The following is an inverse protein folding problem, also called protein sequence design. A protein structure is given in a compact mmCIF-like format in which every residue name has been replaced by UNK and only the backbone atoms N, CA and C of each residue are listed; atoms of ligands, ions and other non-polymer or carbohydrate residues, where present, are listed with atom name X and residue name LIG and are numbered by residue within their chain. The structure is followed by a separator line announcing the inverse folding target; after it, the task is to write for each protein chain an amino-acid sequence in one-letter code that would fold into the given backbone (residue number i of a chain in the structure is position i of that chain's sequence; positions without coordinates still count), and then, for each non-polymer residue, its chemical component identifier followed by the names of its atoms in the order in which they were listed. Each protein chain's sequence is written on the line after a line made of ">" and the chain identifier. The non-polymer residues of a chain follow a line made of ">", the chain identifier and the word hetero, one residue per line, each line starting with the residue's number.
data_IF_660636226484
#
_entry.id   IF_660636226484
#
_cell.length_a   1.000
_cell.length_b   1.000
_cell.length_c   1.000
_cell.angle_alpha   90.00
_cell.angle_beta   90.00
_cell.angle_gamma   90.00
#
_symmetry.space_group_name_H-M   'P 1'
#
loop_
_entity.id
_entity.type
_entity.pdbx_description
1 polymer ?
#
# COMPACT_ATOMS: atom_id res chain seq x y z
N UNK A 1 -17.67 45.99 -15.18
CA UNK A 1 -17.82 44.70 -15.05
C UNK A 1 -17.70 43.44 -15.27
N UNK A 2 -17.51 43.09 -14.22
CA UNK A 2 -16.71 41.37 -14.61
C UNK A 2 -16.74 40.39 -14.08
N UNK A 3 -17.63 39.26 -14.30
CA UNK A 3 -17.55 37.97 -12.73
C UNK A 3 -15.98 36.83 -12.59
N UNK A 4 -15.44 37.19 -11.84
CA UNK A 4 -16.25 37.04 -9.98
C UNK A 4 -16.66 35.75 -9.84
N UNK A 5 -16.20 35.18 -9.20
CA UNK A 5 -15.73 33.74 -8.02
C UNK A 5 -17.22 32.65 -8.07
N UNK A 6 -17.03 32.04 -8.78
CA UNK A 6 -17.71 30.50 -7.88
C UNK A 6 -16.80 29.33 -8.53
N UNK A 7 -16.65 28.21 -7.06
CA UNK A 7 -16.73 27.13 -7.22
C UNK A 7 -15.75 26.39 -6.22
N UNK A 8 -15.96 26.76 -4.83
CA UNK A 8 -15.17 25.35 -3.69
C UNK A 8 -16.65 25.39 -2.50
N UNK A 9 -17.12 24.27 -2.69
CA UNK A 9 -17.29 23.88 -0.83
C UNK A 9 -18.25 22.41 -1.65
N UNK A 10 -18.55 21.91 -0.33
CA UNK A 10 -18.79 20.40 -0.53
C UNK A 10 -18.16 19.13 -0.59
N UNK A 11 -17.85 18.30 -0.47
CA UNK A 11 -17.71 16.52 -0.28
C UNK A 11 -17.53 16.11 1.06
N UNK A 12 -18.40 15.88 1.75
CA UNK A 12 -19.13 16.05 3.65
C UNK A 12 -20.06 15.35 3.13
N UNK A 13 -20.10 14.05 3.11
CA UNK A 13 -21.27 13.26 2.88
C UNK A 13 -21.45 11.86 2.57
N UNK A 14 -21.97 11.19 3.30
CA UNK A 14 -21.91 9.55 3.40
C UNK A 14 -22.58 8.91 1.81
N UNK A 15 -21.73 8.00 1.42
CA UNK A 15 -22.24 6.71 0.56
C UNK A 15 -23.56 5.98 1.53
N UNK A 16 -24.74 5.45 0.58
CA UNK A 16 -25.73 4.56 1.00
C UNK A 16 -25.49 3.13 0.97
N UNK A 17 -25.85 2.43 1.42
CA UNK A 17 -25.52 1.14 1.95
C UNK A 17 -26.55 0.10 1.10
N UNK A 18 -26.23 -0.14 0.17
CA UNK A 18 -27.14 -0.96 -0.84
C UNK A 18 -26.90 -2.62 -0.73
N UNK A 19 -27.52 -3.25 0.30
CA UNK A 19 -27.91 -4.60 0.22
C UNK A 19 -28.68 -4.93 -0.49
N UNK A 20 -28.42 -5.59 -1.38
CA UNK A 20 -29.09 -6.52 -2.75
C UNK A 20 -29.61 -7.94 -1.75
N UNK A 21 -31.01 -8.21 -1.97
CA UNK A 21 -31.64 -8.82 -1.34
C UNK A 21 -31.94 -9.76 -2.85
N UNK A 22 -31.72 -11.33 -2.93
CA UNK A 22 -32.55 -11.82 -4.39
C UNK A 22 -33.77 -12.19 -3.83
N UNK A 23 -35.05 -12.28 -4.52
CA UNK A 23 -35.94 -12.44 -4.78
C UNK A 23 -35.93 -13.94 -5.82
N UNK A 24 -37.05 -14.86 -5.62
CA UNK A 24 -36.38 -15.91 -6.78
C UNK A 24 -37.83 -16.01 -7.80
N UNK A 25 -37.20 -16.52 -8.50
CA UNK A 25 -37.72 -17.50 -10.13
C UNK A 25 -36.77 -18.77 -10.28
N UNK A 26 -37.51 -19.71 -10.33
CA UNK A 26 -38.53 -20.67 -10.53
C UNK A 26 -38.35 -21.89 -11.45
N UNK A 27 -39.42 -23.09 -11.25
CA UNK A 27 -38.97 -24.23 -11.50
C UNK A 27 -39.68 -24.38 -12.83
N UNK A 28 -39.06 -25.13 -13.94
CA UNK A 28 -39.44 -26.01 -14.47
C UNK A 28 -38.55 -27.06 -15.35
N UNK A 29 -38.97 -28.58 -15.41
CA UNK A 29 -38.85 -29.52 -16.30
C UNK A 29 -37.66 -30.48 -16.38
N UNK A 30 -37.91 -31.57 -16.28
CA UNK A 30 -37.12 -32.85 -16.15
C UNK A 30 -36.55 -32.68 -17.64
N UNK A 31 -35.77 -33.82 -18.03
CA UNK A 31 -35.93 -35.56 -18.78
C UNK A 31 -34.16 -36.02 -18.45
N UNK A 32 -34.62 -37.78 -18.50
CA UNK A 32 -33.83 -38.37 -18.37
C UNK A 32 -32.85 -38.69 -19.64
N UNK A 33 -31.54 -39.39 -19.04
CA UNK A 33 -31.09 -40.66 -19.95
C UNK A 33 -30.07 -39.92 -21.63
N UNK A 34 -29.08 -40.53 -21.82
CA UNK A 34 -28.90 -41.71 -21.47
C UNK A 34 -27.49 -42.28 -21.69
N UNK A 35 -26.62 -43.23 -20.96
CA UNK A 35 -25.49 -44.01 -21.78
C UNK A 35 -25.10 -44.27 -22.80
N UNK A 36 -24.41 -44.20 -24.05
CA UNK A 36 -23.32 -45.32 -24.69
C UNK A 36 -22.10 -45.10 -24.59
N UNK A 37 -21.33 -46.58 -24.34
CA UNK A 37 -19.81 -46.40 -24.86
C UNK A 37 -19.78 -47.46 -25.64
N UNK A 38 -18.18 -46.86 -26.21
CA UNK A 38 -16.92 -47.65 -27.19
C UNK A 38 -16.02 -47.69 -26.96
N UNK A 39 -15.13 -48.58 -27.76
CA UNK A 39 -13.54 -49.15 -27.02
C UNK A 39 -13.01 -49.24 -28.68
N UNK A 40 -11.59 -50.03 -28.19
CA UNK A 40 -10.86 -50.40 -28.84
C UNK A 40 -10.66 -48.45 -29.91
N UNK A 41 -9.05 -48.57 -30.51
CA UNK A 41 -7.98 -49.48 -30.58
C UNK A 41 -6.37 -48.28 -30.74
N UNK A 42 -5.32 -48.75 -30.52
CA UNK A 42 -4.61 -50.50 -30.43
C UNK A 42 -3.09 -49.66 -29.85
N UNK A 43 -1.79 -50.77 -29.38
CA UNK A 43 -0.66 -50.79 -29.43
C UNK A 43 0.67 -52.34 -30.19
N UNK A 44 1.12 -52.31 -30.62
CA UNK A 44 2.28 -52.24 -29.49
C UNK A 44 3.78 -51.55 -30.42
N UNK A 45 5.06 -51.49 -30.28
CA UNK A 45 5.69 -53.25 -29.57
C UNK A 45 7.25 -52.66 -29.38
N UNK A 46 8.32 -53.33 -28.98
CA UNK A 46 9.42 -53.20 -28.93
C UNK A 46 10.63 -52.18 -28.22
N UNK A 47 11.28 -52.28 -27.53
CA UNK A 47 12.69 -53.41 -27.03
C UNK A 47 13.46 -53.80 -27.91
N UNK A 48 14.59 -54.12 -27.08
CA UNK A 48 15.00 -54.36 -26.02
C UNK A 48 16.43 -53.63 -25.90
N UNK A 49 17.30 -53.57 -24.46
CA UNK A 49 18.77 -54.27 -23.97
C UNK A 49 19.75 -53.95 -24.54
N UNK A 50 20.68 -52.98 -23.87
CA UNK A 50 21.61 -53.23 -22.91
C UNK A 50 23.26 -52.69 -23.28
N UNK A 51 23.86 -52.32 -22.33
CA UNK A 51 25.37 -52.74 -21.91
C UNK A 51 26.18 -51.31 -22.09
N UNK A 52 26.21 -50.22 -21.18
CA UNK A 52 27.65 -49.86 -20.93
C UNK A 52 28.85 -49.44 -21.69
N UNK A 53 29.69 -48.71 -21.78
CA UNK A 53 31.06 -48.85 -22.12
C UNK A 53 31.35 -47.23 -21.40
N UNK A 54 32.35 -46.85 -20.82
CA UNK A 54 33.40 -45.46 -20.55
C UNK A 54 34.61 -45.83 -20.08
N UNK A 55 35.48 -44.12 -20.17
CA UNK A 55 35.63 -43.07 -20.57
C UNK A 55 36.04 -42.32 -21.73
N UNK A 56 36.52 -41.39 -21.88
CA UNK A 56 37.47 -40.49 -20.85
C UNK A 56 36.75 -39.41 -20.47
N UNK A 57 37.00 -38.50 -19.50
CA UNK A 57 37.08 -36.97 -18.77
C UNK A 57 37.51 -35.64 -19.60
N UNK A 58 37.64 -34.58 -19.56
CA UNK A 58 37.70 -33.24 -19.91
C UNK A 58 36.94 -32.33 -19.43
N UNK A 59 37.28 -31.48 -18.69
CA UNK A 59 36.48 -30.09 -18.05
C UNK A 59 35.96 -28.99 -18.50
N UNK A 60 34.86 -29.25 -19.23
CA UNK A 60 34.56 -27.94 -19.77
C UNK A 60 33.59 -26.80 -18.95
N UNK A 61 34.35 -25.42 -18.74
CA UNK A 61 33.39 -25.05 -17.87
C UNK A 61 32.67 -24.11 -18.43
N UNK A 62 31.57 -23.75 -17.37
CA UNK A 62 30.08 -23.12 -17.28
C UNK A 62 29.92 -23.07 -16.30
N UNK A 63 29.97 -21.84 -15.40
CA UNK A 63 30.04 -21.98 -14.25
C UNK A 63 27.98 -21.00 -14.38
N UNK A 64 26.93 -21.67 -13.62
CA UNK A 64 26.06 -21.47 -13.63
C UNK A 64 26.39 -20.73 -12.38
N UNK A 65 26.08 -18.85 -12.49
CA UNK A 65 25.75 -18.18 -11.13
C UNK A 65 24.44 -18.55 -10.79
N UNK A 66 24.10 -19.28 -10.01
CA UNK A 66 22.74 -19.19 -8.91
C UNK A 66 23.34 -18.04 -8.27
N UNK A 67 22.85 -16.71 -8.34
CA UNK A 67 22.39 -16.08 -7.35
C UNK A 67 21.01 -15.98 -6.52
N UNK A 68 21.20 -16.73 -5.50
CA UNK A 68 20.35 -17.36 -4.18
C UNK A 68 19.68 -16.01 -3.93
N UNK A 69 18.28 -16.25 -4.19
CA UNK A 69 17.13 -15.67 -4.02
C UNK A 69 17.21 -15.35 -2.14
N UNK A 70 17.76 -14.43 -1.91
CA UNK A 70 17.74 -13.99 -0.09
C UNK A 70 16.05 -13.30 0.49
N UNK A 71 15.64 -14.78 0.67
CA UNK A 71 14.21 -14.55 1.30
C UNK A 71 14.57 -14.23 3.01
N UNK A 72 14.31 -13.01 3.06
CA UNK A 72 14.69 -12.74 4.34
C UNK A 72 13.82 -13.01 5.12
N UNK A 73 13.50 -13.83 6.34
CA UNK A 73 12.49 -13.93 6.93
C UNK A 73 13.09 -12.53 8.00
N UNK A 74 11.90 -11.33 7.88
CA UNK A 74 11.32 -10.62 9.47
C UNK A 74 11.09 -11.33 10.16
N UNK A 75 11.66 -12.30 10.75
CA UNK A 75 10.67 -12.86 11.89
C UNK A 75 11.63 -12.93 12.74
N UNK A 76 11.22 -11.90 13.82
CA UNK A 76 11.82 -12.40 15.41
C UNK A 76 13.01 -10.99 15.65
N UNK A 77 12.58 -9.95 15.02
CA UNK A 77 13.57 -8.41 15.75
C UNK A 77 12.81 -8.73 17.22
N UNK A 78 14.00 -8.88 18.25
CA UNK A 78 13.57 -8.70 19.55
C UNK A 78 13.04 -6.98 19.83
N UNK A 79 12.04 -7.16 20.71
CA UNK A 79 11.67 -5.86 21.41
C UNK A 79 12.80 -4.78 22.04
N UNK A 80 12.68 -4.03 21.07
CA UNK A 80 13.65 -2.89 21.20
C UNK A 80 13.35 -1.78 22.47
N UNK A 81 13.77 -2.24 23.50
CA UNK A 81 12.88 -1.66 25.07
C UNK A 81 14.29 -0.32 25.19
N UNK A 82 14.78 0.31 24.27
CA UNK A 82 15.42 1.73 24.14
C UNK A 82 14.84 2.38 23.47
N UNK A 83 14.93 3.95 24.13
CA UNK A 83 14.29 4.81 23.42
C UNK A 83 14.02 5.15 21.88
N UNK A 84 13.52 4.64 20.71
CA UNK A 84 13.39 4.88 19.68
C UNK A 84 13.40 6.27 19.34
N UNK A 85 14.07 7.55 19.24
CA UNK A 85 14.45 8.13 18.90
C UNK A 85 13.40 9.21 17.93
N UNK A 86 12.45 10.37 18.34
CA UNK A 86 11.43 11.12 17.57
C UNK A 86 12.17 10.94 16.51
N UNK A 87 11.24 10.57 15.10
CA UNK A 87 11.24 11.37 14.01
C UNK A 87 10.85 12.78 13.91
N UNK A 88 10.74 13.92 12.66
CA UNK A 88 9.99 14.72 12.28
C UNK A 88 9.51 14.33 10.84
N UNK A 89 7.88 14.20 11.18
CA UNK A 89 7.38 13.88 10.38
C UNK A 89 6.65 15.25 9.31
N UNK A 90 6.78 15.22 7.98
CA UNK A 90 5.78 16.25 7.10
C UNK A 90 4.84 15.81 6.54
N UNK A 91 3.34 16.52 7.24
CA UNK A 91 2.48 15.79 6.19
C UNK A 91 1.87 16.41 5.64
N UNK A 92 1.91 16.27 4.32
CA UNK A 92 1.14 17.22 2.86
C UNK A 92 -0.15 16.54 2.87
N UNK A 93 -1.36 17.10 2.93
CA UNK A 93 -2.51 17.09 3.49
C UNK A 93 -2.87 16.16 4.07
N UNK A 94 -3.48 16.93 5.18
CA UNK A 94 -3.93 16.87 6.75
C UNK A 94 -5.47 16.24 6.48
N UNK A 95 -5.65 15.75 5.79
CA UNK A 95 -7.48 15.42 5.55
C UNK A 95 -7.18 14.09 6.60
N UNK A 96 -8.95 13.84 6.48
CA UNK A 96 -9.57 12.32 7.47
C UNK A 96 -8.24 11.51 7.24
N UNK A 97 -7.12 11.16 6.79
CA UNK A 97 -6.11 10.53 6.19
C UNK A 97 -4.69 11.22 6.98
N UNK A 98 -4.43 12.02 6.68
CA UNK A 98 -2.93 12.71 7.19
C UNK A 98 -3.27 13.39 8.83
N UNK A 99 -4.47 13.57 9.00
CA UNK A 99 -4.83 13.92 9.98
C UNK A 99 -4.65 13.23 11.12
N UNK A 100 -5.21 11.93 11.04
CA UNK A 100 -5.31 10.63 11.90
C UNK A 100 -4.05 9.96 12.00
N UNK A 101 -3.01 10.18 11.17
CA UNK A 101 -2.03 9.42 11.13
C UNK A 101 -1.08 10.53 12.35
N UNK A 102 -1.18 12.06 12.04
CA UNK A 102 -0.71 13.13 12.82
C UNK A 102 -1.06 12.56 14.22
N UNK A 103 -2.23 12.91 14.42
CA UNK A 103 -3.20 12.39 15.59
C UNK A 103 -2.28 11.17 16.55
N UNK A 104 -1.85 10.10 15.56
CA UNK A 104 -1.41 8.89 15.67
C UNK A 104 0.06 9.17 16.18
N UNK A 105 0.53 9.37 15.40
CA UNK A 105 2.06 9.83 15.48
C UNK A 105 2.88 10.97 16.90
N UNK A 106 1.92 12.04 17.05
CA UNK A 106 2.03 12.84 17.99
C UNK A 106 2.11 12.06 19.34
N UNK A 107 0.97 11.10 19.73
CA UNK A 107 0.79 10.56 20.26
C UNK A 107 1.87 9.20 20.97
N UNK A 108 2.55 8.79 19.97
CA UNK A 108 4.03 7.78 19.87
C UNK A 108 5.41 9.08 20.17
N UNK A 109 4.76 9.96 20.13
CA UNK A 109 5.99 11.18 20.88
C UNK A 109 7.03 11.57 19.57
N UNK A 110 6.36 11.73 18.10
CA UNK A 110 7.05 12.09 17.00
C UNK A 110 6.66 14.11 17.15
N UNK A 111 7.52 14.53 16.14
CA UNK A 111 7.45 15.77 15.85
C UNK A 111 6.25 15.95 14.59
N UNK A 112 5.27 16.17 14.45
CA UNK A 112 4.90 16.74 13.01
C UNK A 112 4.25 18.28 12.90
N UNK A 113 4.47 17.93 11.37
CA UNK A 113 3.82 19.25 10.81
C UNK A 113 2.90 18.68 9.81
N UNK A 114 1.28 19.29 10.23
CA UNK A 114 0.39 18.82 9.72
C UNK A 114 -0.05 19.88 8.59
N UNK A 115 0.00 20.10 7.56
CA UNK A 115 0.05 20.76 6.03
C UNK A 115 -1.31 20.50 5.05
N UNK A 116 -2.34 21.75 4.88
CA UNK A 116 -2.90 21.76 3.63
C UNK A 116 -2.28 23.10 2.88
N UNK A 117 -3.17 23.37 1.92
CA UNK A 117 -3.25 24.73 0.98
C UNK A 117 -3.46 25.78 2.03
N UNK A 118 -4.63 25.38 3.23
CA UNK A 118 -5.49 26.40 4.32
C UNK A 118 -4.96 25.98 5.40
N UNK A 119 -3.44 26.40 5.57
CA UNK A 119 -3.24 26.00 7.11
C UNK A 119 -3.87 26.58 8.32
N UNK A 120 -4.54 27.57 8.23
CA UNK A 120 -5.69 28.23 9.31
C UNK A 120 -6.38 27.03 9.64
N UNK A 121 -7.01 26.24 9.16
CA UNK A 121 -7.90 25.42 9.63
C UNK A 121 -7.38 24.62 10.07
N UNK A 122 -5.85 24.40 10.71
CA UNK A 122 -5.54 22.73 11.37
C UNK A 122 -4.64 23.31 12.49
N UNK A 123 -4.82 24.42 12.94
CA UNK A 123 -4.40 25.39 13.94
C UNK A 123 -5.05 24.96 15.01
N UNK A 124 -6.66 24.24 15.52
CA UNK A 124 -6.92 23.99 16.15
C UNK A 124 -6.75 22.40 16.22
N UNK A 125 -6.53 21.73 15.82
CA UNK A 125 -6.25 20.38 15.17
C UNK A 125 -3.92 20.63 16.14
N UNK A 126 -3.15 21.43 15.20
CA UNK A 126 -2.49 21.64 16.26
C UNK A 126 -2.11 21.88 17.74
N UNK A 127 -3.14 23.25 17.89
CA UNK A 127 -3.28 23.48 19.32
C UNK A 127 -3.50 21.68 20.43
N UNK A 128 -4.84 21.14 19.95
CA UNK A 128 -4.98 20.33 20.58
C UNK A 128 -4.28 19.10 20.51
N UNK A 129 -3.31 18.83 19.81
CA UNK A 129 -1.80 17.64 19.42
C UNK A 129 -0.67 18.43 20.21
N UNK A 130 -0.57 19.50 20.89
CA UNK A 130 0.49 20.25 22.14
C UNK A 130 1.51 20.69 21.30
N UNK A 131 2.72 20.27 22.43
CA UNK A 131 3.83 21.11 21.62
C UNK A 131 4.58 20.61 20.71
N UNK A 132 4.88 19.32 19.99
CA UNK A 132 4.78 18.45 19.34
C UNK A 132 4.09 18.28 18.06
N UNK A 133 3.14 18.89 17.78
CA UNK A 133 2.26 19.36 16.71
C UNK A 133 2.30 21.08 16.10
N UNK A 134 2.66 21.29 14.42
CA UNK A 134 2.12 22.22 14.12
C UNK A 134 1.11 22.57 12.88
N UNK A 135 0.75 23.12 12.43
CA UNK A 135 0.59 23.56 11.12
C UNK A 135 1.09 24.41 10.55
N UNK A 136 1.29 24.09 9.21
CA UNK A 136 1.59 24.90 8.09
C UNK A 136 1.69 24.22 6.69
N UNK A 137 1.99 25.04 5.96
CA UNK A 137 1.88 25.04 4.11
C UNK A 137 2.78 23.67 3.67
N UNK A 138 2.41 23.17 2.52
CA UNK A 138 3.11 21.54 2.01
C UNK A 138 4.50 21.96 2.01
N UNK A 139 4.77 22.95 1.46
CA UNK A 139 6.42 23.74 1.38
C UNK A 139 7.37 23.43 2.82
N UNK A 140 6.73 24.13 3.68
CA UNK A 140 7.08 23.80 5.05
C UNK A 140 7.36 22.41 5.86
N UNK A 141 6.31 21.77 5.40
CA UNK A 141 6.00 20.16 6.07
C UNK A 141 7.17 19.35 4.85
N UNK A 142 7.21 19.83 3.78
CA UNK A 142 8.36 18.91 2.79
C UNK A 142 9.91 19.34 3.72
N UNK A 143 10.08 21.27 3.38
CA UNK A 143 11.06 21.31 4.31
C UNK A 143 11.94 20.61 5.79
N UNK A 144 10.55 20.26 6.77
CA UNK A 144 10.61 20.01 8.09
C UNK A 144 10.65 18.31 8.47
N UNK A 145 9.93 17.78 7.34
CA UNK A 145 9.86 16.21 7.81
C UNK A 145 11.31 15.81 7.21
N UNK A 146 12.11 14.90 8.36
CA UNK A 146 13.15 13.66 7.75
C UNK A 146 12.12 12.65 6.82
N UNK A 147 11.11 12.58 6.87
CA UNK A 147 10.08 11.77 6.79
C UNK A 147 9.24 12.39 6.64
N UNK A 148 8.19 12.06 4.99
CA UNK A 148 7.04 12.69 4.23
C UNK A 148 5.67 11.60 4.63
N UNK A 149 4.85 12.37 4.88
CA UNK A 149 3.26 11.80 4.29
C UNK A 149 2.71 12.24 3.27
N UNK A 150 2.86 11.63 2.09
CA UNK A 150 1.72 12.23 0.85
C UNK A 150 0.03 12.00 1.34
N UNK A 151 -0.54 12.49 1.54
CA UNK A 151 -2.37 12.02 1.87
C UNK A 151 -3.27 13.28 1.45
N UNK A 152 -2.78 13.55 -0.09
CA UNK A 152 -3.41 14.22 -1.26
C UNK A 152 -4.26 13.68 -2.00
N UNK A 153 -5.40 14.44 -2.73
CA UNK A 153 -5.79 13.41 -3.67
C UNK A 153 -5.25 12.84 -5.01
N UNK A 154 -5.18 11.98 -5.66
CA UNK A 154 -4.36 11.29 -6.53
C UNK A 154 -3.96 12.44 -7.64
N UNK A 155 -4.75 12.74 -8.20
CA UNK A 155 -5.07 13.74 -9.12
C UNK A 155 -3.90 14.94 -9.33
N UNK A 156 -3.82 15.48 -7.79
CA UNK A 156 -2.75 16.32 -7.22
C UNK A 156 -1.41 15.85 -7.38
N UNK A 157 -0.98 14.78 -7.43
CA UNK A 157 0.17 14.29 -6.75
C UNK A 157 1.18 14.19 -7.78
N UNK A 158 0.84 14.70 -9.19
CA UNK A 158 1.86 15.02 -10.54
C UNK A 158 2.38 16.52 -9.98
N UNK A 159 1.26 17.40 -9.79
CA UNK A 159 1.77 18.47 -8.91
C UNK A 159 2.35 18.83 -7.89
N UNK A 160 2.23 18.18 -7.25
CA UNK A 160 2.73 18.37 -5.44
C UNK A 160 4.37 17.75 -6.00
N UNK A 161 4.68 17.08 -6.41
CA UNK A 161 6.02 15.86 -7.09
C UNK A 161 7.03 17.11 -8.10
N UNK A 162 6.21 18.12 -8.85
CA UNK A 162 6.70 19.38 -9.28
C UNK A 162 7.19 20.48 -8.52
N UNK A 163 6.22 20.70 -7.96
CA UNK A 163 6.00 21.91 -7.11
C UNK A 163 7.12 22.29 -5.92
N UNK A 164 7.53 20.57 -5.53
CA UNK A 164 7.90 20.54 -4.01
C UNK A 164 9.07 19.38 -4.48
N UNK A 165 9.79 19.63 -5.57
CA UNK A 165 10.79 18.32 -6.05
C UNK A 165 12.02 18.74 -5.80
N UNK A 166 12.74 20.05 -5.22
CA UNK A 166 13.85 20.32 -4.81
C UNK A 166 13.69 19.99 -2.87
N UNK A 167 12.71 19.89 -2.51
CA UNK A 167 12.31 19.59 -0.96
C UNK A 167 12.00 18.33 -0.60
N UNK A 168 11.77 17.22 -1.49
CA UNK A 168 11.41 15.81 -1.92
C UNK A 168 12.56 14.89 -1.94
N UNK A 169 13.82 15.87 -2.75
CA UNK A 169 14.79 14.90 -2.74
C UNK A 169 15.46 14.17 -2.20
N UNK A 170 15.82 12.81 -2.42
CA UNK A 170 16.34 11.98 -0.94
C UNK A 170 15.34 11.69 0.31
N UNK A 171 14.37 11.75 0.36
CA UNK A 171 13.68 12.05 1.41
C UNK A 171 12.57 10.52 1.19
N UNK A 172 12.04 10.14 2.54
CA UNK A 172 11.34 8.76 2.32
C UNK A 172 9.93 9.28 2.47
N UNK A 173 8.97 8.69 1.31
CA UNK A 173 8.33 9.63 1.27
C UNK A 173 6.74 7.91 1.52
N UNK A 174 6.29 8.24 2.35
CA UNK A 174 4.96 7.21 2.42
C UNK A 174 3.82 7.94 1.41
N UNK A 175 3.36 7.40 0.55
CA UNK A 175 2.24 7.37 -0.33
C UNK A 175 1.00 6.57 -0.11
N UNK A 176 -0.40 7.45 1.07
CA UNK A 176 -1.38 6.91 0.78
C UNK A 176 -2.44 7.16 0.03
N UNK A 177 -2.01 7.52 -1.06
CA UNK A 177 -2.67 7.42 -2.31
C UNK A 177 -3.40 7.04 -3.10
N UNK A 178 -4.93 6.81 -3.58
CA UNK A 178 -5.43 6.08 -4.30
C UNK A 178 -5.96 6.54 -6.00
N UNK A 179 -6.23 6.30 -6.92
CA UNK A 179 -6.67 6.74 -7.88
C UNK A 179 -7.65 6.19 -8.11
N UNK A 180 -8.90 7.20 -8.30
CA UNK A 180 -10.19 7.14 -8.30
C UNK A 180 -10.56 7.90 -9.88
N UNK A 181 -10.59 7.41 -11.26
CA UNK A 181 -11.31 7.80 -12.29
C UNK A 181 -12.67 8.71 -11.81
N UNK A 182 -13.39 8.66 -11.15
CA UNK A 182 -14.81 9.68 -10.54
C UNK A 182 -13.98 10.97 -10.34
N UNK A 183 -12.93 10.97 -9.92
CA UNK A 183 -12.09 11.92 -8.35
C UNK A 183 -11.33 12.95 -9.22
N UNK A 184 -10.13 11.69 -10.31
CA UNK A 184 -8.98 12.40 -10.90
C UNK A 184 -9.02 12.29 -11.88
N UNK A 185 -9.97 11.71 -12.89
CA UNK A 185 -9.90 11.32 -14.33
C UNK A 185 -9.13 10.53 -14.90
N UNK A 186 -8.87 10.81 -16.03
CA UNK A 186 -7.59 9.45 -16.87
C UNK A 186 -6.74 9.67 -16.52
N UNK A 187 -5.44 9.98 -16.15
CA UNK A 187 -4.67 10.23 -15.45
C UNK A 187 -5.14 9.17 -13.95
N UNK A 188 -6.18 9.07 -13.51
CA UNK A 188 -6.14 7.44 -12.65
C UNK A 188 -6.52 6.29 -13.32
N UNK A 189 -7.69 6.24 -14.69
CA UNK A 189 -7.36 5.39 -15.40
C UNK A 189 -5.87 4.72 -15.62
N UNK A 190 -4.84 5.52 -15.91
CA UNK A 190 -3.53 5.53 -16.73
C UNK A 190 -2.79 4.95 -15.17
N UNK A 191 -3.05 5.41 -14.30
CA UNK A 191 -2.16 4.95 -13.04
C UNK A 191 -2.36 3.84 -12.43
N UNK A 192 -4.10 3.26 -12.62
CA UNK A 192 -4.54 1.63 -12.23
C UNK A 192 -3.77 0.86 -13.46
N UNK A 193 -3.78 0.84 -14.50
CA UNK A 193 -3.05 0.15 -15.83
C UNK A 193 -1.84 0.17 -15.09
N UNK A 194 -1.07 1.08 -15.00
CA UNK A 194 0.40 0.80 -14.39
C UNK A 194 0.57 -0.03 -13.21
N UNK A 195 -0.21 0.36 -12.19
CA UNK A 195 -0.06 0.12 -10.72
C UNK A 195 0.27 1.27 -9.80
N UNK A 196 -0.20 1.27 -8.54
CA UNK A 196 -0.01 2.64 -7.85
C UNK A 196 1.64 2.82 -7.58
N UNK A 197 2.28 2.05 -6.95
CA UNK A 197 3.36 2.11 -7.06
C UNK A 197 4.73 2.69 -7.95
N UNK A 198 4.28 2.06 -9.22
CA UNK A 198 4.99 2.74 -10.38
C UNK A 198 4.58 3.99 -11.11
N UNK A 199 2.92 3.94 -10.88
CA UNK A 199 2.65 5.31 -10.97
C UNK A 199 3.11 6.72 -10.14
N UNK A 200 3.30 6.45 -8.77
CA UNK A 200 3.26 6.80 -7.50
C UNK A 200 4.80 7.73 -8.13
N UNK A 201 5.78 6.47 -7.90
CA UNK A 201 7.10 6.75 -8.55
C UNK A 201 7.04 7.58 -9.41
N UNK A 202 6.90 7.73 -10.62
CA UNK A 202 6.43 8.71 -12.09
C UNK A 202 6.79 10.10 -11.38
N UNK A 203 5.42 10.21 -10.48
CA UNK A 203 4.96 11.68 -9.95
C UNK A 203 6.13 12.19 -8.93
N UNK A 204 6.68 11.10 -8.29
CA UNK A 204 7.71 11.58 -7.49
C UNK A 204 8.82 11.21 -7.17
N UNK A 205 9.80 11.67 -8.40
CA UNK A 205 11.33 11.54 -8.80
C UNK A 205 11.82 11.74 -7.57
N UNK A 206 13.14 10.70 -7.58
CA UNK A 206 13.98 11.71 -6.68
C UNK A 206 13.75 10.94 -4.98
N UNK A 207 12.51 10.72 -4.61
CA UNK A 207 12.06 10.20 -3.34
C UNK A 207 11.92 8.75 -3.02
N UNK A 208 12.32 8.54 -1.88
CA UNK A 208 12.48 6.98 -1.54
C UNK A 208 10.90 6.52 -0.98
N UNK A 209 10.33 6.15 -1.87
CA UNK A 209 9.07 5.96 -1.78
C UNK A 209 8.88 4.44 -1.31
N UNK A 210 7.44 4.87 -0.26
CA UNK A 210 6.99 3.45 0.46
C UNK A 210 5.23 3.70 0.33
N UNK A 211 4.50 2.36 -0.52
CA UNK A 211 3.41 2.83 -0.72
C UNK A 211 2.73 1.63 0.79
N UNK A 212 1.86 2.64 1.69
CA UNK A 212 1.65 2.50 3.26
C UNK A 212 -0.03 2.89 3.23
N UNK A 213 -0.44 2.36 4.09
CA UNK A 213 -1.74 2.72 4.83
C UNK A 213 -3.20 2.87 3.77
N UNK A 214 -2.69 3.12 2.50
CA UNK A 214 -3.66 3.36 1.10
C UNK A 214 -4.88 2.00 1.53
N UNK A 215 -4.64 0.84 1.64
CA UNK A 215 -5.47 -0.09 2.05
C UNK A 215 -7.05 0.06 2.59
N UNK A 216 -6.68 1.02 3.86
CA UNK A 216 -7.38 0.84 4.68
C UNK A 216 -8.65 1.92 4.80
N UNK A 217 -9.49 1.83 4.98
CA UNK A 217 -10.55 3.12 4.95
C UNK A 217 -10.13 3.96 5.88
N UNK A 218 -10.87 5.55 5.99
CA UNK A 218 -10.57 6.13 6.92
C UNK A 218 -11.25 6.05 8.39
N UNK A 219 -12.03 5.49 8.47
CA UNK A 219 -12.63 5.03 9.61
C UNK A 219 -11.98 4.08 10.20
N UNK A 220 -11.90 3.07 9.43
CA UNK A 220 -10.86 1.70 9.98
C UNK A 220 -9.67 2.34 10.58
N UNK A 221 -9.03 3.31 9.97
CA UNK A 221 -8.04 4.23 10.22
C UNK A 221 -7.89 4.70 11.64
N UNK A 222 -9.28 5.15 12.29
CA UNK A 222 -9.34 5.25 13.83
C UNK A 222 -9.57 4.86 14.21
N UNK A 223 -11.02 3.48 14.31
CA UNK A 223 -11.34 1.87 15.10
C UNK A 223 -10.59 1.45 15.33
N UNK A 224 -9.11 1.69 14.08
CA UNK A 224 -8.20 -0.12 14.61
C UNK A 224 -7.27 -0.27 15.02
N UNK A 225 -7.10 1.13 15.25
CA UNK A 225 -5.86 2.08 15.91
C UNK A 225 -5.15 1.68 16.91
N UNK A 226 -4.00 0.53 17.21
CA UNK A 226 -4.17 0.19 18.99
C UNK A 226 -5.62 -0.68 19.76
N UNK A 227 -5.99 -1.13 18.31
CA UNK A 227 -6.97 -2.19 18.92
C UNK A 227 -6.60 -3.57 19.83
N UNK A 228 -7.56 -3.79 20.76
CA UNK A 228 -7.10 -5.03 21.54
C UNK A 228 -7.10 -6.82 20.85
N UNK A 229 -6.01 -7.25 20.93
CA UNK A 229 -6.17 -8.70 20.28
C UNK A 229 -4.81 -8.64 19.14
N UNK A 230 -5.07 -9.24 17.92
CA UNK A 230 -4.59 -9.31 17.12
C UNK A 230 -4.42 -7.66 16.20
N UNK A 231 -3.63 -6.83 15.50
CA UNK A 231 -3.64 -5.55 15.44
C UNK A 231 -4.29 -5.50 13.71
N UNK A 232 -4.64 -4.91 13.47
CA UNK A 232 -4.99 -4.93 11.64
C UNK A 232 -3.58 -4.16 11.16
N UNK A 233 -3.47 -4.91 9.97
CA UNK A 233 -2.18 -5.42 9.80
C UNK A 233 -2.40 -3.58 8.63
N UNK A 234 -1.42 -3.26 8.24
CA UNK A 234 -0.88 -2.53 6.80
C UNK A 234 0.45 -2.90 5.93
N UNK A 235 -0.37 -3.22 4.70
CA UNK A 235 0.59 -3.74 3.34
C UNK A 235 1.43 -2.29 2.94
N UNK A 236 2.80 -2.90 3.11
CA UNK A 236 4.23 -2.14 2.30
C UNK A 236 4.59 -2.82 1.16
N UNK A 237 4.91 -1.53 0.39
CA UNK A 237 5.99 -1.63 -0.71
C UNK A 237 6.47 -1.16 -1.33
N UNK A 238 8.26 -1.11 -1.07
CA UNK A 238 9.03 -0.26 -1.32
C UNK A 238 10.42 -1.02 -2.07
N UNK A 239 11.31 -0.26 -3.10
CA UNK A 239 12.35 -0.61 -3.64
C UNK A 239 13.32 -0.33 -2.63
N UNK A 240 13.28 0.62 -1.47
CA UNK A 240 14.62 0.80 -0.53
C UNK A 240 14.19 0.23 0.88
N UNK A 241 15.19 -0.69 1.29
CA UNK A 241 15.52 -0.92 2.72
C UNK A 241 14.98 -0.64 3.72
N UNK A 242 15.56 0.72 3.65
CA UNK A 242 15.37 1.77 5.04
C UNK A 242 14.55 2.17 4.88
N UNK A 243 13.72 2.78 3.55
CA UNK A 243 12.47 3.80 3.74
C UNK A 243 11.60 2.83 4.22
N UNK A 244 11.82 1.06 3.79
CA UNK A 244 10.86 0.09 4.53
C UNK A 244 10.59 0.02 5.89
N UNK A 245 12.27 0.06 6.36
CA UNK A 245 11.99 -0.23 7.65
C UNK A 245 11.65 1.26 8.76
N UNK A 246 12.09 1.86 7.77
CA UNK A 246 11.21 3.04 8.52
C UNK A 246 9.60 3.57 8.48
N UNK A 247 8.63 3.13 7.19
CA UNK A 247 8.01 2.90 7.44
C UNK A 247 7.03 1.76 8.26
N UNK A 248 7.54 0.60 8.52
CA UNK A 248 7.37 -0.58 9.00
C UNK A 248 7.60 -0.08 10.22
N UNK A 249 8.46 0.61 10.78
CA UNK A 249 8.27 1.67 12.54
C UNK A 249 7.09 2.52 12.16
N UNK A 250 6.85 3.38 11.37
CA UNK A 250 5.65 4.41 11.33
C UNK A 250 4.40 3.68 11.37
N UNK A 251 3.95 2.24 11.32
CA UNK A 251 2.89 1.58 10.94
C UNK A 251 2.73 0.87 12.58
N UNK A 252 3.73 0.79 13.26
CA UNK A 252 3.87 0.09 14.35
C UNK A 252 3.53 1.33 15.49
N UNK A 253 3.94 2.08 15.37
CA UNK A 253 3.78 3.23 16.16
C UNK A 253 2.48 4.29 16.05
N UNK A 254 2.10 3.95 15.29
CA UNK A 254 0.57 4.60 14.59
C UNK A 254 -0.36 3.24 15.50
N UNK A 255 -0.23 2.07 15.85
CA UNK A 255 -1.25 1.02 16.21
C UNK A 255 -1.13 -0.25 15.44
N UNK A 256 -0.20 -0.50 14.21
CA UNK A 256 -0.51 -1.19 13.51
C UNK A 256 0.21 -2.38 13.36
N UNK A 257 0.13 -3.51 12.43
CA UNK A 257 0.66 -4.12 12.42
C UNK A 257 1.73 -4.22 10.88
N UNK A 258 3.27 -3.94 10.49
CA UNK A 258 3.46 -3.97 9.24
C UNK A 258 3.35 -5.30 8.16
N UNK A 259 3.17 -6.00 7.70
CA UNK A 259 3.22 -6.57 6.47
C UNK A 259 3.87 -6.50 4.83
N UNK A 260 5.01 -6.15 4.90
CA UNK A 260 6.00 -6.48 3.69
C UNK A 260 5.35 -6.97 2.60
N UNK A 261 5.55 -6.60 1.21
CA UNK A 261 4.68 -7.23 0.70
C UNK A 261 5.95 -7.76 -0.39
N UNK A 262 7.16 -6.43 -0.89
CA UNK A 262 8.00 -6.53 -1.34
C UNK A 262 8.41 -5.07 -2.44
N UNK A 263 8.94 -5.44 -3.69
CA UNK A 263 8.75 -3.78 -4.95
C UNK A 263 7.29 -2.89 -5.01
N UNK A 264 8.22 -1.80 -5.11
CA UNK A 264 6.99 -0.82 -5.75
C UNK A 264 5.97 -1.52 -6.58
N UNK A 265 6.59 -2.38 -7.51
CA UNK A 265 5.67 -2.97 -8.51
C UNK A 265 4.41 -4.05 -7.86
N UNK A 266 4.62 -4.08 -6.69
CA UNK A 266 3.70 -5.30 -6.03
C UNK A 266 2.86 -4.99 -5.27
N UNK A 267 2.86 -2.90 -5.56
CA UNK A 267 1.79 -2.23 -4.61
C UNK A 267 0.34 -2.71 -5.52
N UNK A 268 0.40 -2.67 -6.47
CA UNK A 268 -1.13 -3.10 -7.35
C UNK A 268 -1.95 -4.23 -6.71
N UNK A 269 -1.35 -5.37 -5.75
CA UNK A 269 -2.08 -6.38 -4.86
C UNK A 269 -2.96 -5.66 -3.96
N UNK A 270 -2.56 -4.27 -3.15
CA UNK A 270 -3.38 -3.92 -2.29
C UNK A 270 -3.92 -2.84 -2.71
N UNK A 271 -4.26 -2.86 -4.16
CA UNK A 271 -5.06 -1.66 -4.35
C UNK A 271 -6.36 -2.09 -4.72
N UNK A 272 -7.22 -0.41 -5.08
CA UNK A 272 -8.43 0.17 -5.21
C UNK A 272 -9.18 -1.70 -5.89
N UNK A 273 -9.87 -2.45 -5.59
CA UNK A 273 -10.76 -3.45 -5.77
C UNK A 273 -9.86 -4.85 -5.98
N UNK A 274 -8.67 -4.74 -5.08
CA UNK A 274 -8.20 -6.05 -4.47
C UNK A 274 -8.92 -6.86 -3.51
N UNK A 275 -8.47 -8.30 -2.96
CA UNK A 275 -9.40 -8.45 -2.18
C UNK A 275 -9.29 -8.55 -0.73
N UNK A 276 -8.34 -7.38 -0.62
CA UNK A 276 -7.53 -7.29 0.59
C UNK A 276 -7.71 -5.58 0.71
N UNK A 277 -8.32 -4.47 -0.51
CA UNK A 277 -8.64 -3.55 0.03
C UNK A 277 -9.84 -3.16 0.52
N UNK A 278 -9.81 -1.71 1.94
CA UNK A 278 -10.84 -1.54 2.26
C UNK A 278 -11.34 -2.26 3.83
N UNK A 279 -10.55 -3.31 3.92
CA UNK A 279 -10.58 -4.50 4.95
C UNK A 279 -9.83 -4.49 6.31
N UNK A 280 -9.95 -4.09 7.34
CA UNK A 280 -9.34 -3.93 8.76
C UNK A 280 -8.52 -5.52 9.17
N UNK A 281 -7.98 -6.43 8.22
CA UNK A 281 -7.39 -7.47 8.32
C UNK A 281 -6.44 -8.22 9.05
N UNK A 282 -6.40 -8.76 10.28
CA UNK A 282 -5.24 -8.84 10.57
C UNK A 282 -3.69 -9.65 9.76
N UNK A 283 -2.51 -9.33 10.17
CA UNK A 283 -1.11 -9.83 9.64
C UNK A 283 -1.40 -11.05 8.77
N UNK A 284 -1.81 -12.16 9.74
CA UNK A 284 -2.30 -13.31 9.27
C UNK A 284 -3.45 -13.81 8.08
N UNK A 285 -4.37 -12.72 7.99
CA UNK A 285 -5.21 -12.76 6.97
C UNK A 285 -4.65 -12.09 5.79
N UNK A 286 -4.15 -10.99 5.57
CA UNK A 286 -3.54 -9.69 5.00
C UNK A 286 -2.67 -10.79 3.91
N UNK A 287 -1.58 -11.06 4.45
CA UNK A 287 -0.79 -12.65 4.23
C UNK A 287 -1.46 -13.32 3.46
N UNK A 288 -2.17 -14.20 4.00
CA UNK A 288 -3.27 -15.17 2.95
C UNK A 288 -3.67 -14.61 2.26
N UNK A 289 -4.87 -13.16 2.01
CA UNK A 289 -4.60 -12.57 0.94
C UNK A 289 -3.94 -12.38 -0.55
N UNK A 290 -3.01 -12.01 0.12
CA UNK A 290 -1.40 -11.35 -0.80
C UNK A 290 -0.77 -12.79 -1.41
N UNK A 291 -1.25 -13.73 -0.97
CA UNK A 291 -0.14 -15.17 -1.34
C UNK A 291 1.01 -15.12 -0.55
N UNK A 292 1.18 -14.35 0.41
CA UNK A 292 2.66 -14.35 1.02
C UNK A 292 2.74 -15.91 2.01
N UNK A 293 4.20 -15.73 2.54
CA UNK A 293 4.87 -17.08 2.98
C UNK A 293 3.98 -16.47 4.82
N UNK A 294 3.83 -17.42 5.62
CA UNK A 294 3.56 -17.44 6.81
C UNK A 294 5.29 -16.64 7.52
N UNK A 295 5.31 -15.76 8.46
CA UNK A 295 6.01 -15.26 9.13
C UNK A 295 6.64 -16.68 10.13
#
# INVERSE_FOLDING_TARGET
>A
MSPFMAHLLFAVGAEPDTAVRPEGLGDHRMRMGTRLAGNLHETPDHGEHAMETNPPANPGRRAFLLVPAAALLLSGLPGHGGERKPLKIGIIGAGRIGGTLGELWVKAGHEVLLSSRHPERLEDLARRLGPRARAGTPREAAVFGDVILMSVPYGALPQVGRDLAAELAGKIVLDTGNPYPSRDGDMAVAARAKGTGVASAGFLPGVRLVRAFNSLPHTALRSEAHRSGERAAVPLAADDEEALRVAARLVEDAGFEPVAVGPLARAKEFDVGTAVYGKALTARELRRGLGLARP
#
